data_IF_014260190093
#
_entry.id   IF_014260190093
#
_cell.length_a   1.000
_cell.length_b   1.000
_cell.length_c   1.000
_cell.angle_alpha   90.00
_cell.angle_beta   90.00
_cell.angle_gamma   90.00
#
_symmetry.space_group_name_H-M   'P 1'
#
loop_
_entity.id
_entity.type
_entity.pdbx_description
1 polymer ?
#
# COMPACT_ATOMS: atom_id res chain seq x y z
N UNK A 1 54.94 34.36 31.99
CA UNK A 1 54.37 33.25 31.16
C UNK A 1 52.86 33.84 30.87
N UNK A 2 52.62 33.24 29.44
CA UNK A 2 50.67 33.32 29.18
C UNK A 2 49.92 34.64 28.89
N UNK A 3 50.34 35.83 28.28
CA UNK A 3 48.58 35.18 27.41
C UNK A 3 47.71 35.89 27.87
N UNK A 4 47.28 36.64 27.21
CA UNK A 4 45.63 37.04 26.69
C UNK A 4 45.56 38.54 25.49
N UNK A 5 45.47 38.20 24.46
CA UNK A 5 45.83 38.65 23.12
C UNK A 5 44.07 39.63 22.92
N UNK A 6 44.98 40.63 22.53
CA UNK A 6 44.36 42.04 22.10
C UNK A 6 42.85 42.33 21.06
N UNK A 7 41.94 42.89 20.96
CA UNK A 7 41.00 43.68 19.92
C UNK A 7 40.31 44.30 20.55
N UNK A 8 39.93 45.70 20.12
CA UNK A 8 40.21 46.27 18.74
C UNK A 8 39.68 47.84 19.73
N UNK A 9 40.39 48.65 18.52
CA UNK A 9 40.20 49.88 19.37
C UNK A 9 39.64 50.74 18.28
N UNK A 10 38.78 51.97 18.35
CA UNK A 10 37.48 52.54 18.17
C UNK A 10 37.49 53.73 17.64
N UNK A 11 36.98 54.00 16.46
CA UNK A 11 36.41 55.75 16.17
C UNK A 11 37.19 57.25 15.59
N UNK A 12 36.28 57.73 14.95
CA UNK A 12 35.83 59.07 14.71
C UNK A 12 37.41 59.73 14.22
N UNK A 13 36.72 61.09 13.77
CA UNK A 13 36.41 62.16 12.91
C UNK A 13 36.76 63.51 12.61
N UNK A 14 35.89 63.89 11.73
CA UNK A 14 35.74 65.22 10.93
C UNK A 14 37.38 65.53 10.18
N UNK A 15 37.41 66.50 9.27
CA UNK A 15 36.59 67.84 9.09
C UNK A 15 37.21 68.87 7.60
N UNK A 16 36.01 69.47 7.41
CA UNK A 16 35.92 70.52 6.76
C UNK A 16 36.38 70.52 5.35
N UNK A 17 35.95 71.03 3.83
CA UNK A 17 35.74 72.75 3.85
C UNK A 17 34.42 73.06 2.81
N UNK A 18 34.17 73.97 2.83
CA UNK A 18 32.64 74.58 1.69
C UNK A 18 33.32 75.24 0.46
N UNK A 19 32.51 75.24 -1.09
CA UNK A 19 31.25 75.94 -1.03
C UNK A 19 31.69 76.10 -2.62
N UNK A 20 30.27 76.24 -3.31
CA UNK A 20 29.30 77.25 -4.40
C UNK A 20 28.53 76.55 -5.14
N UNK A 21 27.14 76.43 -5.13
CA UNK A 21 25.75 77.38 -5.57
C UNK A 21 26.20 76.73 -7.46
N UNK A 22 24.91 75.92 -8.06
CA UNK A 22 24.88 75.68 -8.96
C UNK A 22 23.61 74.73 -9.25
N UNK A 23 22.23 75.50 -8.88
CA UNK A 23 20.81 74.80 -9.54
C UNK A 23 20.50 74.36 -11.24
N UNK A 24 20.99 73.48 -10.90
CA UNK A 24 20.22 72.36 -11.99
C UNK A 24 18.63 71.95 -12.29
N UNK A 25 17.53 72.62 -12.57
CA UNK A 25 16.14 71.75 -12.85
C UNK A 25 16.91 70.63 -14.17
N UNK A 26 16.77 69.34 -13.38
CA UNK A 26 16.29 68.27 -13.55
C UNK A 26 15.18 67.71 -13.92
N UNK A 27 14.48 67.97 -14.85
CA UNK A 27 13.03 67.51 -14.98
C UNK A 27 13.02 66.20 -14.99
N UNK A 28 12.37 65.44 -14.00
CA UNK A 28 12.53 64.24 -13.90
C UNK A 28 11.20 63.56 -14.80
N UNK A 29 12.23 62.88 -15.75
CA UNK A 29 10.80 62.01 -16.80
C UNK A 29 10.82 60.73 -15.57
N UNK A 30 9.65 60.92 -15.32
CA UNK A 30 9.14 59.08 -14.60
C UNK A 30 8.53 58.56 -16.12
N UNK A 31 9.58 57.56 -15.94
CA UNK A 31 9.14 56.45 -17.00
C UNK A 31 8.34 55.46 -16.12
N UNK A 32 7.44 55.52 -15.73
CA UNK A 32 6.59 54.32 -15.34
C UNK A 32 7.30 53.00 -16.49
N UNK A 33 8.04 52.25 -15.58
CA UNK A 33 8.73 51.15 -15.77
C UNK A 33 6.70 50.31 -15.53
N UNK A 34 6.85 50.04 -16.85
CA UNK A 34 5.28 48.71 -16.64
C UNK A 34 6.19 47.65 -16.34
N UNK A 35 5.91 47.46 -14.79
CA UNK A 35 6.12 45.75 -14.42
C UNK A 35 5.19 44.96 -15.25
N UNK A 36 5.97 44.91 -16.54
CA UNK A 36 4.78 43.48 -17.11
C UNK A 36 5.62 42.07 -17.00
N UNK A 37 4.47 41.57 -15.96
CA UNK A 37 4.76 40.46 -15.74
C UNK A 37 5.70 39.35 -16.51
N UNK A 38 6.80 39.09 -16.39
CA UNK A 38 6.84 37.67 -17.30
C UNK A 38 6.14 36.87 -17.99
N UNK A 39 6.02 36.86 -19.11
CA UNK A 39 5.21 35.99 -20.20
C UNK A 39 5.22 34.39 -19.49
N UNK A 40 3.77 34.00 -18.98
CA UNK A 40 3.90 33.11 -18.05
C UNK A 40 3.98 31.97 -18.56
N UNK A 41 5.23 31.31 -18.57
CA UNK A 41 5.91 30.00 -19.32
C UNK A 41 4.27 28.77 -19.25
N UNK A 42 3.70 29.31 -21.26
CA UNK A 42 2.59 28.58 -21.33
C UNK A 42 3.01 27.64 -22.22
N UNK A 43 3.71 26.85 -22.29
CA UNK A 43 3.31 25.46 -23.08
C UNK A 43 2.86 24.62 -22.87
N UNK A 44 2.08 24.12 -23.88
CA UNK A 44 0.38 23.82 -23.80
C UNK A 44 1.12 22.40 -22.97
N UNK A 45 -0.26 21.86 -22.11
CA UNK A 45 0.15 20.90 -21.66
C UNK A 45 -0.20 19.49 -22.69
N UNK A 46 0.23 18.11 -22.04
CA UNK A 46 0.28 17.05 -23.26
C UNK A 46 0.11 15.70 -22.26
N UNK A 47 -0.44 14.50 -22.81
CA UNK A 47 -0.37 13.62 -22.69
C UNK A 47 0.62 12.93 -22.26
N UNK A 48 1.18 12.64 -21.03
CA UNK A 48 2.83 11.93 -21.26
C UNK A 48 2.63 10.17 -21.52
N UNK A 49 1.57 9.84 -20.62
CA UNK A 49 1.56 8.07 -20.46
C UNK A 49 -0.35 8.37 -20.62
N UNK A 50 -0.26 6.61 -21.18
CA UNK A 50 -1.75 6.03 -20.66
C UNK A 50 -1.46 4.85 -20.11
N UNK A 51 -2.45 4.37 -19.17
CA UNK A 51 -1.72 3.03 -18.40
C UNK A 51 -1.85 1.14 -19.11
N UNK A 52 -2.88 1.91 -20.43
CA UNK A 52 -3.32 0.94 -21.53
C UNK A 52 -2.71 1.72 -22.94
N UNK A 53 -1.36 1.17 -23.03
CA UNK A 53 -0.85 1.23 -25.11
C UNK A 53 -1.91 1.31 -26.12
N UNK A 54 -1.72 2.30 -26.86
CA UNK A 54 -2.29 1.96 -28.26
C UNK A 54 -2.72 0.61 -28.64
N UNK A 55 -3.55 0.14 -29.15
CA UNK A 55 -4.24 -1.38 -29.38
C UNK A 55 -3.85 -2.60 -28.72
N UNK A 56 -3.35 -2.27 -27.13
CA UNK A 56 -3.22 -3.60 -26.37
C UNK A 56 -4.46 -4.55 -26.46
N UNK A 57 -3.99 -5.78 -26.42
CA UNK A 57 -5.50 -6.73 -26.48
C UNK A 57 -4.99 -7.38 -25.19
N UNK A 58 -5.93 -8.29 -24.73
CA UNK A 58 -6.62 -8.88 -23.47
C UNK A 58 -6.59 -7.61 -22.38
N UNK A 59 -7.41 -6.80 -22.18
CA UNK A 59 -7.55 -6.10 -21.38
C UNK A 59 -8.70 -6.22 -20.46
N UNK A 60 -8.33 -6.41 -19.35
CA UNK A 60 -9.28 -6.85 -18.29
C UNK A 60 -10.26 -5.92 -18.15
N UNK A 61 -11.75 -6.36 -18.31
CA UNK A 61 -12.80 -5.96 -18.55
C UNK A 61 -13.52 -4.99 -17.20
N UNK A 62 -12.99 -5.20 -15.90
CA UNK A 62 -13.10 -3.98 -15.00
C UNK A 62 -11.82 -3.01 -15.04
N UNK A 63 -11.38 -2.73 -16.20
CA UNK A 63 -9.83 -2.30 -16.51
C UNK A 63 -10.19 -0.59 -15.99
N UNK A 64 -10.24 0.04 -14.63
CA UNK A 64 -10.07 1.91 -14.97
C UNK A 64 -9.01 2.12 -15.91
N UNK A 65 -9.16 3.48 -16.74
CA UNK A 65 -8.56 3.58 -17.79
C UNK A 65 -7.97 4.91 -17.82
N UNK A 66 -6.00 5.35 -17.51
CA UNK A 66 -6.28 6.34 -16.91
C UNK A 66 -5.31 6.64 -17.80
N UNK A 67 -5.18 8.77 -17.37
CA UNK A 67 -3.93 9.37 -18.32
C UNK A 67 -3.47 9.60 -17.62
N UNK A 68 -2.07 10.18 -18.14
CA UNK A 68 -1.42 11.44 -16.79
C UNK A 68 -0.18 12.45 -17.70
N UNK A 69 -0.99 13.60 -17.24
CA UNK A 69 -0.37 14.47 -18.08
C UNK A 69 0.98 15.25 -17.69
N UNK A 70 1.67 15.76 -18.64
CA UNK A 70 3.06 16.80 -18.54
C UNK A 70 2.99 17.75 -17.15
N UNK A 71 1.71 18.10 -16.59
CA UNK A 71 1.61 19.03 -15.33
C UNK A 71 0.44 19.11 -14.87
N UNK A 72 0.33 19.90 -13.86
CA UNK A 72 -0.92 19.70 -13.10
C UNK A 72 -2.36 20.87 -14.07
N UNK A 73 -3.19 19.95 -13.90
CA UNK A 73 -4.70 20.69 -14.96
C UNK A 73 -5.85 21.08 -14.41
N UNK A 74 -6.47 22.34 -14.79
CA UNK A 74 -7.58 22.54 -14.04
C UNK A 74 -8.36 21.50 -13.87
N UNK A 75 -8.88 20.71 -12.57
CA UNK A 75 -9.86 19.64 -12.65
C UNK A 75 -11.18 19.94 -12.62
N UNK A 76 -11.97 21.11 -12.98
CA UNK A 76 -13.26 21.57 -13.42
C UNK A 76 -12.95 20.93 -14.84
N UNK A 77 -12.09 21.32 -15.54
CA UNK A 77 -11.77 21.02 -17.29
C UNK A 77 -11.90 19.56 -17.51
N UNK A 78 -11.49 18.25 -16.25
CA UNK A 78 -12.06 17.08 -16.53
C UNK A 78 -13.11 16.39 -15.96
N UNK A 79 -14.01 15.88 -17.10
CA UNK A 79 -15.23 15.92 -16.99
C UNK A 79 -15.57 14.28 -18.25
N UNK A 80 -16.36 13.82 -17.79
CA UNK A 80 -17.01 12.86 -18.44
C UNK A 80 -17.37 13.06 -20.12
N UNK A 81 -16.87 14.51 -19.96
CA UNK A 81 -17.55 14.76 -21.74
C UNK A 81 -16.12 15.40 -22.18
N UNK A 82 -15.00 15.43 -21.29
CA UNK A 82 -13.72 15.57 -22.13
C UNK A 82 -12.44 14.34 -21.85
N UNK A 83 -13.05 13.29 -21.16
CA UNK A 83 -12.31 12.04 -21.11
C UNK A 83 -13.22 11.39 -21.21
N UNK A 84 -13.64 10.47 -22.70
CA UNK A 84 -14.20 9.50 -23.32
C UNK A 84 -14.28 8.20 -23.20
N UNK A 85 -15.01 7.21 -23.37
CA UNK A 85 -14.79 5.77 -23.81
C UNK A 85 -15.55 5.51 -24.46
N UNK A 86 -16.23 4.86 -26.12
CA UNK A 86 -16.81 4.33 -26.80
C UNK A 86 -16.50 2.87 -27.05
N UNK A 87 -17.60 1.96 -27.27
CA UNK A 87 -17.74 0.78 -28.26
C UNK A 87 -18.24 1.17 -28.92
N UNK A 88 -17.50 1.41 -29.92
CA UNK A 88 -17.89 2.09 -31.64
C UNK A 88 -18.17 3.40 -31.44
N UNK A 89 -19.63 3.80 -31.34
CA UNK A 89 -20.20 4.70 -31.74
C UNK A 89 -20.61 5.02 -30.21
N UNK A 90 -21.42 3.98 -30.05
CA UNK A 90 -21.67 4.43 -28.10
C UNK A 90 -21.01 4.58 -26.65
N UNK A 91 -21.26 5.43 -25.97
CA UNK A 91 -20.67 6.18 -24.97
C UNK A 91 -20.57 5.14 -23.74
N UNK A 92 -19.42 4.53 -23.81
CA UNK A 92 -19.62 3.79 -22.21
C UNK A 92 -19.97 4.97 -21.35
N UNK A 93 -20.85 4.31 -20.04
CA UNK A 93 -21.00 5.07 -18.52
C UNK A 93 -19.75 5.22 -17.63
N UNK A 94 -19.29 5.84 -17.36
CA UNK A 94 -18.29 6.03 -16.26
C UNK A 94 -18.14 7.54 -15.60
N UNK A 95 -17.39 7.40 -13.97
CA UNK A 95 -17.01 8.84 -14.07
C UNK A 95 -15.62 8.86 -14.03
N UNK A 96 -15.42 10.33 -13.87
CA UNK A 96 -14.08 10.83 -13.91
C UNK A 96 -13.30 11.49 -12.64
N UNK A 97 -12.15 10.56 -12.14
CA UNK A 97 -11.63 11.46 -11.29
C UNK A 97 -10.11 11.98 -11.94
N UNK A 98 -9.58 13.38 -10.74
CA UNK A 98 -8.21 13.74 -11.16
C UNK A 98 -7.07 13.63 -9.76
N UNK A 99 -6.53 13.53 -9.62
CA UNK A 99 -5.21 13.94 -9.12
C UNK A 99 -3.93 13.54 -8.98
N UNK A 100 -3.28 14.49 -8.57
CA UNK A 100 -1.84 14.69 -8.94
C UNK A 100 -1.84 15.97 -10.24
N UNK A 101 -1.34 14.68 -11.52
CA UNK A 101 -1.37 14.77 -12.67
C UNK A 101 -2.02 13.74 -13.28
N UNK A 102 -3.09 12.69 -12.82
CA UNK A 102 -3.61 11.71 -13.45
C UNK A 102 -5.30 11.77 -13.34
N UNK A 103 -5.84 11.61 -14.93
CA UNK A 103 -7.36 11.68 -14.39
C UNK A 103 -7.25 9.83 -14.85
N UNK A 104 -8.35 9.64 -14.37
CA UNK A 104 -8.85 8.02 -14.34
C UNK A 104 -10.49 8.04 -15.12
N UNK A 105 -10.69 7.41 -15.68
CA UNK A 105 -11.93 7.19 -16.01
C UNK A 105 -12.76 5.37 -15.43
N UNK A 106 -13.30 5.78 -14.51
CA UNK A 106 -14.09 4.52 -14.37
C UNK A 106 -15.31 3.76 -15.03
N UNK A 107 -15.21 3.06 -15.45
CA UNK A 107 -16.32 2.50 -16.16
C UNK A 107 -17.43 2.31 -15.33
N UNK A 108 -18.64 2.77 -15.44
CA UNK A 108 -19.39 2.39 -14.26
C UNK A 108 -20.50 0.80 -14.69
N UNK A 109 -19.80 0.08 -15.64
CA UNK A 109 -20.47 -1.04 -16.49
C UNK A 109 -19.30 -1.79 -16.38
N UNK A 110 -19.21 -3.46 -16.29
CA UNK A 110 -18.09 -4.30 -17.01
C UNK A 110 -18.22 -4.19 -18.25
N UNK A 111 -17.16 -4.31 -18.75
CA UNK A 111 -16.73 -3.92 -20.19
C UNK A 111 -17.15 -5.10 -21.01
N UNK A 112 -17.84 -5.05 -22.48
CA UNK A 112 -17.30 -6.60 -23.00
C UNK A 112 -16.70 -7.22 -22.86
N UNK A 113 -16.51 -8.32 -23.61
CA UNK A 113 -15.75 -9.35 -23.34
C UNK A 113 -15.45 -9.43 -24.95
N UNK A 114 -13.52 -9.59 -25.15
CA UNK A 114 -13.21 -9.55 -26.18
C UNK A 114 -13.53 -8.56 -27.66
N UNK A 115 -13.38 -7.04 -26.57
CA UNK A 115 -14.38 -6.06 -27.50
C UNK A 115 -13.64 -5.11 -27.46
N UNK A 116 -13.35 -4.32 -28.52
CA UNK A 116 -12.74 -2.92 -29.00
C UNK A 116 -13.24 -2.00 -28.35
N UNK A 117 -12.41 -0.98 -27.91
CA UNK A 117 -13.01 0.34 -26.90
C UNK A 117 -12.16 1.12 -27.58
N UNK A 118 -12.54 2.23 -27.49
CA UNK A 118 -11.66 3.75 -28.04
C UNK A 118 -11.83 4.49 -26.88
N UNK A 119 -10.91 5.24 -26.38
CA UNK A 119 -10.65 5.84 -25.59
C UNK A 119 -10.26 7.36 -26.08
N UNK A 120 -10.53 8.64 -25.71
CA UNK A 120 -10.42 9.98 -25.99
C UNK A 120 -10.45 10.77 -25.28
N UNK A 121 -9.72 11.60 -25.12
CA UNK A 121 -9.15 12.82 -24.31
C UNK A 121 -8.78 14.12 -25.26
N UNK A 122 -9.83 14.78 -24.95
CA UNK A 122 -10.40 16.02 -25.97
C UNK A 122 -9.46 17.29 -25.43
N UNK A 123 -9.24 18.02 -26.30
CA UNK A 123 -8.68 19.58 -26.20
C UNK A 123 -9.70 20.68 -25.51
N UNK A 124 -10.86 19.89 -24.53
CA UNK A 124 -11.68 20.79 -23.70
C UNK A 124 -10.93 20.79 -22.32
N UNK A 125 -9.74 19.87 -22.36
CA UNK A 125 -9.12 19.77 -20.47
C UNK A 125 -8.08 20.57 -21.08
N UNK A 126 -7.82 21.59 -19.54
CA UNK A 126 -6.54 22.59 -19.98
C UNK A 126 -6.06 22.73 -18.73
N UNK A 127 -5.22 23.60 -18.72
CA UNK A 127 -4.13 23.47 -17.49
C UNK A 127 -4.81 24.79 -16.09
N UNK A 128 -4.13 24.80 -15.57
CA UNK A 128 -4.49 26.00 -14.49
C UNK A 128 -4.21 27.37 -15.05
N UNK A 129 -3.23 27.13 -15.86
CA UNK A 129 -3.26 28.66 -16.69
C UNK A 129 -4.35 29.01 -17.71
N UNK A 130 -5.19 27.97 -18.47
CA UNK A 130 -6.00 27.39 -19.47
C UNK A 130 -5.70 27.56 -20.93
N UNK A 131 -4.59 26.90 -20.53
CA UNK A 131 -4.05 26.41 -22.26
C UNK A 131 -4.50 25.20 -22.28
N UNK A 132 -4.89 24.59 -23.27
CA UNK A 132 -5.80 23.49 -23.59
C UNK A 132 -4.94 22.24 -24.44
N UNK A 133 -4.90 21.36 -24.13
CA UNK A 133 -4.17 20.13 -24.89
C UNK A 133 -4.32 20.47 -26.29
N UNK A 134 -3.16 20.44 -27.19
CA UNK A 134 -2.83 20.71 -28.50
C UNK A 134 -3.94 20.13 -29.24
N UNK A 135 -4.14 18.77 -29.26
CA UNK A 135 -5.05 17.54 -30.44
C UNK A 135 -5.99 16.92 -29.01
N UNK A 136 -7.07 16.29 -29.84
CA UNK A 136 -7.25 14.84 -28.98
C UNK A 136 -6.77 13.78 -29.12
N UNK A 137 -6.11 13.42 -28.05
CA UNK A 137 -5.49 12.23 -27.82
C UNK A 137 -6.65 10.76 -28.21
N UNK A 138 -6.53 10.03 -29.06
CA UNK A 138 -7.35 9.01 -29.14
C UNK A 138 -6.29 7.68 -28.80
N UNK A 139 -6.97 6.44 -28.35
CA UNK A 139 -6.54 5.53 -28.60
C UNK A 139 -7.26 4.38 -27.98
N UNK A 140 -7.22 2.75 -28.69
CA UNK A 140 -7.83 1.97 -28.61
C UNK A 140 -7.25 0.90 -28.07
N UNK A 141 -8.24 -0.04 -27.18
CA UNK A 141 -7.27 -1.38 -27.12
C UNK A 141 -8.84 -2.24 -26.83
N UNK A 142 -8.33 -3.86 -27.05
CA UNK A 142 -9.18 -5.03 -26.69
C UNK A 142 -9.43 -5.00 -25.84
N UNK A 143 -10.51 -5.55 -25.04
CA UNK A 143 -10.70 -6.31 -23.59
C UNK A 143 -10.74 -7.96 -24.49
N UNK A 144 -10.13 -8.29 -22.89
CA UNK A 144 -9.98 -9.88 -23.11
C UNK A 144 -11.20 -10.27 -22.13
N UNK A 145 -11.20 -12.10 -22.08
CA UNK A 145 -12.30 -12.66 -22.41
C UNK A 145 -12.85 -12.45 -20.60
N UNK A 146 -12.23 -12.03 -19.60
CA UNK A 146 -12.42 -11.87 -18.10
C UNK A 146 -12.23 -10.60 -17.78
N UNK A 147 -13.02 -10.41 -16.34
CA UNK A 147 -12.46 -9.39 -15.48
C UNK A 147 -11.10 -9.94 -14.80
N UNK A 148 -10.57 -8.80 -14.78
CA UNK A 148 -8.93 -9.37 -13.82
C UNK A 148 -9.46 -9.66 -12.27
N UNK A 149 -9.68 -10.80 -12.05
CA UNK A 149 -9.59 -10.90 -10.58
C UNK A 149 -8.20 -11.23 -9.76
N UNK A 150 -7.93 -10.23 -8.90
CA UNK A 150 -7.00 -10.71 -7.75
C UNK A 150 -6.61 -12.23 -7.46
N UNK A 151 -5.23 -12.69 -8.09
CA UNK A 151 -4.62 -14.09 -8.25
C UNK A 151 -4.37 -13.84 -6.62
N UNK A 152 -5.38 -15.26 -5.81
CA UNK A 152 -4.60 -15.71 -4.33
C UNK A 152 -3.35 -15.90 -4.35
N UNK A 153 -2.75 -15.27 -2.93
CA UNK A 153 -1.68 -15.80 -2.95
C UNK A 153 -1.09 -17.09 -2.83
N UNK A 154 -0.04 -18.01 -3.14
CA UNK A 154 0.06 -19.26 -3.24
C UNK A 154 1.19 -19.53 -1.91
N UNK A 155 0.68 -20.12 -0.74
CA UNK A 155 1.74 -20.64 0.32
C UNK A 155 2.25 -21.94 0.01
N UNK A 156 2.05 -22.57 -1.12
CA UNK A 156 2.54 -23.97 -1.22
C UNK A 156 2.80 -24.48 0.27
N UNK A 157 3.84 -25.38 0.25
CA UNK A 157 4.04 -25.67 1.91
C UNK A 157 3.97 -25.09 3.19
N UNK A 158 3.95 -23.90 3.02
CA UNK A 158 3.59 -22.55 4.37
C UNK A 158 2.33 -22.80 4.74
N UNK A 159 1.08 -23.30 3.58
CA UNK A 159 -0.23 -23.35 4.01
C UNK A 159 -0.16 -24.30 5.03
N UNK A 160 0.60 -25.73 5.43
CA UNK A 160 0.16 -26.35 6.79
C UNK A 160 0.36 -26.21 7.86
N UNK A 161 0.87 -24.46 7.93
CA UNK A 161 1.21 -24.28 9.39
C UNK A 161 -0.11 -23.07 9.85
N UNK A 162 -0.36 -22.78 11.10
CA UNK A 162 -1.31 -21.75 11.72
C UNK A 162 -0.20 -20.81 12.17
N UNK A 163 0.83 -21.02 12.50
CA UNK A 163 2.11 -20.43 12.86
C UNK A 163 3.16 -21.21 12.24
N UNK A 164 4.13 -19.88 11.39
CA UNK A 164 5.44 -20.35 11.10
C UNK A 164 6.34 -18.98 11.37
N UNK A 165 7.95 -19.60 12.30
CA UNK A 165 8.32 -18.64 12.11
C UNK A 165 10.19 -18.97 11.79
N UNK A 166 10.73 -17.99 12.24
CA UNK A 166 12.19 -17.86 11.75
C UNK A 166 13.28 -18.25 12.78
N UNK A 167 12.69 -17.30 14.38
CA UNK A 167 13.77 -17.13 15.22
C UNK A 167 13.45 -16.86 16.39
N UNK A 168 12.11 -16.99 16.82
CA UNK A 168 11.26 -17.88 18.01
C UNK A 168 9.68 -17.89 18.03
N UNK A 169 8.98 -18.99 18.62
CA UNK A 169 7.59 -19.08 18.92
C UNK A 169 7.84 -18.72 20.49
N UNK A 170 7.91 -17.68 21.19
CA UNK A 170 6.91 -17.52 22.33
C UNK A 170 5.87 -17.20 23.00
N UNK A 171 5.29 -18.44 23.89
CA UNK A 171 4.15 -17.80 24.43
C UNK A 171 3.87 -17.40 26.06
N UNK A 172 3.00 -16.21 26.43
CA UNK A 172 2.33 -16.23 27.68
C UNK A 172 1.52 -17.45 28.34
N UNK A 173 1.35 -18.09 28.62
CA UNK A 173 0.07 -19.18 28.51
C UNK A 173 -1.17 -18.80 29.32
N UNK A 174 -2.01 -19.38 28.91
CA UNK A 174 -3.03 -20.13 28.17
C UNK A 174 -3.18 -19.56 27.00
N UNK A 175 -2.54 -20.13 25.76
CA UNK A 175 -2.93 -19.89 24.41
C UNK A 175 -3.93 -21.45 24.01
N UNK A 176 -4.71 -20.56 22.85
CA UNK A 176 -5.84 -22.01 22.17
C UNK A 176 -5.18 -21.97 20.81
N UNK A 177 -4.37 -22.83 20.25
CA UNK A 177 -3.90 -23.05 18.92
C UNK A 177 -4.56 -24.11 18.04
N UNK A 178 -5.06 -24.13 16.98
CA UNK A 178 -5.67 -24.91 15.97
C UNK A 178 -5.19 -25.17 14.55
N UNK A 179 -4.18 -25.96 14.59
CA UNK A 179 -3.16 -26.16 12.86
C UNK A 179 -1.73 -26.64 13.91
N UNK A 180 -0.99 -26.37 12.53
CA UNK A 180 0.59 -27.06 13.18
C UNK A 180 1.13 -25.72 13.21
N UNK A 181 2.39 -25.82 13.78
CA UNK A 181 3.04 -24.79 14.66
C UNK A 181 4.52 -24.99 13.89
N UNK A 182 5.55 -24.40 13.06
CA UNK A 182 6.70 -24.50 12.76
C UNK A 182 7.79 -23.31 12.90
N UNK A 183 8.95 -23.88 13.37
CA UNK A 183 10.24 -23.17 13.57
C UNK A 183 11.22 -23.39 13.16
N UNK A 184 11.99 -22.68 11.49
CA UNK A 184 13.11 -22.99 11.12
C UNK A 184 13.77 -21.44 10.91
N UNK A 185 15.03 -21.49 10.76
CA UNK A 185 16.11 -22.51 11.18
C UNK A 185 16.30 -22.63 12.79
N UNK A 186 15.44 -22.40 13.83
CA UNK A 186 16.05 -21.66 15.06
C UNK A 186 14.86 -23.41 15.22
N UNK A 187 16.00 -23.62 16.61
CA UNK A 187 16.09 -24.90 17.39
C UNK A 187 14.77 -24.69 18.31
N UNK A 188 14.23 -26.74 18.75
CA UNK A 188 12.94 -26.11 19.71
C UNK A 188 13.18 -25.54 20.77
N UNK A 189 14.24 -25.18 21.59
CA UNK A 189 14.26 -24.67 22.48
C UNK A 189 14.17 -22.78 21.84
N UNK A 190 13.90 -22.74 21.42
CA UNK A 190 12.93 -21.20 20.78
C UNK A 190 12.03 -21.18 20.28
N UNK A 191 11.18 -22.54 20.73
CA UNK A 191 9.70 -22.78 21.31
C UNK A 191 9.35 -22.64 22.62
N UNK A 192 8.83 -21.49 23.25
CA UNK A 192 8.99 -21.42 25.15
C UNK A 192 7.60 -21.10 25.40
N UNK A 193 7.16 -21.62 26.62
CA UNK A 193 5.75 -21.17 26.87
C UNK A 193 4.95 -22.48 26.57
N UNK A 194 4.33 -23.16 25.75
CA UNK A 194 3.99 -24.17 25.53
C UNK A 194 4.01 -25.64 25.97
N UNK A 195 4.86 -25.91 27.12
CA UNK A 195 5.10 -26.98 27.84
C UNK A 195 4.90 -28.25 26.94
N UNK A 196 6.24 -27.90 26.04
CA UNK A 196 5.86 -29.02 25.00
C UNK A 196 7.06 -30.52 25.65
N UNK A 197 5.84 -31.30 25.11
CA UNK A 197 5.84 -32.95 25.27
C UNK A 197 6.83 -33.34 24.09
N UNK A 198 8.08 -33.66 23.60
CA UNK A 198 8.67 -34.50 22.64
C UNK A 198 8.40 -35.63 22.29
N UNK A 199 8.00 -35.35 20.78
CA UNK A 199 7.97 -36.87 20.27
C UNK A 199 8.80 -37.31 18.76
N UNK A 200 8.99 -38.41 18.42
CA UNK A 200 9.72 -39.24 17.22
C UNK A 200 9.69 -37.74 16.03
N UNK A 201 10.19 -36.73 15.64
CA UNK A 201 10.25 -35.78 14.74
C UNK A 201 8.88 -34.75 14.87
N UNK A 202 8.33 -34.51 16.05
CA UNK A 202 7.51 -33.35 16.66
C UNK A 202 7.60 -33.27 18.29
N UNK A 203 6.70 -32.28 18.28
CA UNK A 203 6.32 -32.06 19.55
C UNK A 203 4.76 -32.20 19.86
N UNK A 204 4.45 -32.25 20.79
CA UNK A 204 2.42 -31.88 21.02
C UNK A 204 2.76 -30.99 22.59
N UNK A 205 1.73 -30.08 22.31
CA UNK A 205 1.29 -29.08 23.74
C UNK A 205 -0.68 -29.29 24.07
N UNK A 206 -0.73 -29.33 25.17
CA UNK A 206 -2.73 -29.22 25.55
C UNK A 206 -2.86 -28.13 25.28
N UNK A 207 -1.92 -26.95 24.63
CA UNK A 207 -2.32 -25.35 23.92
C UNK A 207 -2.86 -25.49 22.59
N UNK A 208 -2.06 -26.78 21.64
CA UNK A 208 -2.09 -26.93 20.47
C UNK A 208 -2.64 -28.36 20.22
N UNK A 209 -3.82 -27.55 19.57
CA UNK A 209 -4.69 -29.02 18.17
C UNK A 209 -3.97 -28.77 17.22
N UNK A 210 -2.85 -29.77 16.97
CA UNK A 210 -2.01 -30.01 15.88
C UNK A 210 -0.31 -30.62 16.38
N UNK A 211 0.21 -30.38 15.92
CA UNK A 211 1.80 -30.73 15.98
C UNK A 211 2.69 -29.54 15.52
N UNK A 212 3.81 -29.35 16.53
CA UNK A 212 4.92 -28.53 16.44
C UNK A 212 6.01 -28.94 16.06
N UNK A 213 6.41 -28.40 14.64
CA UNK A 213 7.62 -28.50 14.85
C UNK A 213 8.65 -27.75 14.53
N UNK A 214 10.15 -28.35 14.77
CA UNK A 214 11.36 -27.46 14.55
C UNK A 214 12.33 -27.94 13.83
N UNK A 215 13.57 -26.88 13.88
CA UNK A 215 14.71 -27.48 12.67
C UNK A 215 15.94 -28.67 13.06
N UNK A 216 15.73 -28.83 14.63
CA UNK A 216 16.58 -29.69 15.35
C UNK A 216 15.90 -31.17 15.55
N UNK A 217 14.31 -31.33 15.07
CA UNK A 217 13.83 -32.37 14.69
C UNK A 217 14.77 -32.96 13.35
N UNK A 218 14.18 -34.44 13.90
CA UNK A 218 14.57 -35.33 12.93
C UNK A 218 13.97 -35.21 11.62
N UNK A 219 14.64 -35.94 10.64
CA UNK A 219 14.34 -35.91 9.09
C UNK A 219 12.91 -36.60 8.91
N UNK A 220 11.92 -37.03 8.47
CA UNK A 220 12.05 -35.20 7.38
C UNK A 220 11.67 -34.02 7.77
N UNK A 221 11.79 -33.77 9.52
CA UNK A 221 11.23 -32.34 9.77
C UNK A 221 11.97 -31.23 9.56
N UNK A 222 13.28 -31.30 9.37
CA UNK A 222 13.82 -30.34 9.39
C UNK A 222 14.27 -29.68 8.19
N UNK A 223 14.28 -30.49 6.61
CA UNK A 223 13.90 -30.55 5.23
C UNK A 223 12.50 -30.09 5.49
N UNK A 224 11.45 -30.50 5.65
CA UNK A 224 10.04 -30.05 5.12
C UNK A 224 10.03 -28.30 5.96
N UNK A 225 10.76 -27.93 6.76
CA UNK A 225 10.36 -26.77 7.63
C UNK A 225 11.47 -25.97 6.88
N UNK A 226 12.06 -26.39 6.25
CA UNK A 226 13.17 -25.46 5.31
C UNK A 226 12.25 -25.09 4.08
N UNK A 227 11.98 -25.71 3.80
CA UNK A 227 10.96 -25.83 2.30
C UNK A 227 9.78 -24.86 2.55
N UNK A 228 8.98 -25.27 3.96
CA UNK A 228 7.94 -24.31 4.33
C UNK A 228 8.58 -22.73 4.79
N UNK A 229 9.89 -22.65 4.52
CA UNK A 229 10.39 -20.96 5.41
C UNK A 229 10.52 -20.15 4.40
N UNK A 230 10.48 -21.26 2.96
CA UNK A 230 11.24 -20.44 2.09
C UNK A 230 9.76 -20.23 0.73
N UNK A 231 8.96 -21.22 0.95
CA UNK A 231 7.46 -20.80 0.40
C UNK A 231 6.94 -19.97 0.91
N UNK A 232 7.35 -19.42 2.67
CA UNK A 232 6.94 -18.16 3.11
C UNK A 232 7.49 -17.37 2.82
N UNK A 233 8.65 -16.79 2.42
CA UNK A 233 9.64 -16.05 1.46
C UNK A 233 8.89 -15.35 0.40
N UNK A 234 8.84 -16.37 -0.33
CA UNK A 234 8.25 -16.67 -1.55
C UNK A 234 6.65 -16.08 -1.69
N UNK A 235 5.47 -16.64 -0.88
CA UNK A 235 4.89 -15.70 -0.68
C UNK A 235 4.58 -14.09 -0.34
N UNK A 236 5.57 -13.82 0.52
CA UNK A 236 5.69 -12.65 0.78
C UNK A 236 6.39 -11.83 0.19
N UNK A 237 7.24 -12.18 -0.86
CA UNK A 237 7.40 -11.49 -2.22
C UNK A 237 6.66 -11.23 -3.02
N UNK A 238 5.63 -12.56 -3.43
CA UNK A 238 4.88 -12.14 -4.45
C UNK A 238 3.53 -11.75 -3.95
N UNK A 239 3.39 -11.45 -3.11
CA UNK A 239 1.95 -10.28 -2.40
C UNK A 239 2.67 -9.03 -2.34
N UNK A 240 4.08 -8.61 -1.68
CA UNK A 240 4.61 -7.41 -1.72
C UNK A 240 4.79 -6.97 -3.24
N UNK A 241 5.10 -7.37 -4.72
CA UNK A 241 5.44 -7.36 -5.85
C UNK A 241 4.08 -7.62 -6.60
N UNK A 242 3.05 -7.81 -5.69
CA UNK A 242 1.66 -7.63 -6.77
C UNK A 242 2.04 -5.89 -7.13
N UNK A 243 1.01 -5.59 -8.34
CA UNK A 243 1.09 -4.37 -9.05
C UNK A 243 -0.58 -3.95 -9.30
N UNK A 244 -0.50 -2.84 -9.58
CA UNK A 244 -1.48 -2.34 -10.00
C UNK A 244 -2.79 -2.14 -9.12
N UNK A 245 -2.01 -1.35 -7.76
CA UNK A 245 -2.89 -1.13 -6.55
C UNK A 245 -4.68 -0.42 -7.32
N UNK A 246 -5.31 -1.47 -6.44
CA UNK A 246 -6.75 -0.55 -6.77
C UNK A 246 -6.99 0.37 -5.83
N UNK A 247 -6.99 0.48 -4.90
CA UNK A 247 -6.47 1.45 -3.65
C UNK A 247 -5.24 1.84 -3.19
N UNK A 248 -4.64 3.20 -2.87
CA UNK A 248 -3.49 3.48 -2.74
C UNK A 248 -3.78 4.54 -1.17
N UNK A 249 -2.76 4.63 -0.82
CA UNK A 249 -2.87 4.94 0.67
C UNK A 249 -4.45 5.39 1.55
N UNK A 250 -5.22 4.38 1.25
CA UNK A 250 -6.19 4.72 1.54
C UNK A 250 -7.02 4.79 3.27
N UNK A 251 -7.30 5.90 3.23
CA UNK A 251 -7.49 6.57 5.03
C UNK A 251 -5.73 7.13 5.96
N UNK A 252 -5.11 7.11 4.74
CA UNK A 252 -3.67 7.93 5.01
C UNK A 252 -3.32 7.16 6.46
N UNK A 253 -3.44 5.69 6.01
CA UNK A 253 -2.88 4.67 7.03
C UNK A 253 -3.83 3.83 7.54
N UNK A 254 -5.44 4.97 8.05
CA UNK A 254 -6.04 4.79 9.32
C UNK A 254 -7.16 4.15 8.55
N UNK A 255 -7.44 2.91 8.96
CA UNK A 255 -8.74 2.33 8.13
C UNK A 255 -9.60 1.75 9.23
N UNK A 256 -9.80 2.06 10.47
CA UNK A 256 -11.11 1.98 11.51
C UNK A 256 -12.13 2.74 10.91
N UNK A 257 -13.68 1.64 10.81
CA UNK A 257 -14.65 1.87 10.91
C UNK A 257 -14.95 1.96 8.95
N UNK A 258 -13.69 1.52 8.26
CA UNK A 258 -14.23 1.18 7.12
C UNK A 258 -14.44 0.41 6.42
N UNK A 259 -15.35 0.05 5.53
CA UNK A 259 -15.66 -1.36 4.98
C UNK A 259 -14.65 -1.49 3.69
N UNK A 260 -13.56 -2.65 3.44
CA UNK A 260 -12.81 -3.03 2.48
C UNK A 260 -13.39 -3.79 1.42
N UNK A 261 -13.21 -4.02 -0.04
CA UNK A 261 -14.37 -4.61 -0.84
C UNK A 261 -12.54 -5.10 -1.80
N UNK A 262 -13.53 -6.11 -2.28
CA UNK A 262 -11.76 -7.01 -2.47
C UNK A 262 -11.14 -5.78 -3.74
N UNK A 263 -9.93 -6.71 -3.48
CA UNK A 263 -8.70 -6.00 -4.37
C UNK A 263 -7.53 -5.68 -3.43
N UNK A 264 -6.70 -5.36 -4.54
CA UNK A 264 -4.82 -4.98 -3.76
C UNK A 264 -5.12 -3.65 -3.58
N UNK A 265 -4.52 -3.55 -2.16
CA UNK A 265 -4.22 -1.98 -1.35
C UNK A 265 -3.08 -1.69 -0.76
N UNK A 266 -2.40 -0.50 -1.27
CA UNK A 266 -0.96 -0.49 -0.89
C UNK A 266 -1.05 0.59 0.00
N UNK A 267 -0.34 1.05 1.01
CA UNK A 267 0.48 1.77 1.67
C UNK A 267 1.89 1.46 1.46
N UNK A 268 2.33 3.08 1.20
CA UNK A 268 4.10 3.14 1.62
C UNK A 268 4.47 3.45 3.42
N UNK A 269 3.37 3.53 4.15
CA UNK A 269 3.16 4.21 5.62
C UNK A 269 3.30 2.94 6.41
N UNK A 270 2.50 2.88 7.39
CA UNK A 270 2.41 1.86 8.55
C UNK A 270 0.82 2.36 8.40
N UNK A 271 -0.26 1.33 8.67
CA UNK A 271 -1.51 0.93 8.83
C UNK A 271 -1.84 0.39 10.16
N UNK A 272 -2.96 1.70 11.08
CA UNK A 272 -3.69 1.48 11.94
C UNK A 272 -5.26 1.26 11.86
N UNK A 273 -5.69 0.49 12.99
CA UNK A 273 -7.14 -0.02 12.94
C UNK A 273 -7.24 0.06 14.68
N UNK A 274 -7.64 1.44 14.60
CA UNK A 274 -8.50 2.15 15.49
C UNK A 274 -9.42 1.61 16.17
N UNK A 275 -10.14 1.46 15.36
CA UNK A 275 -11.87 1.06 15.43
C UNK A 275 -12.03 -0.18 14.61
N UNK A 276 -13.48 -0.94 14.62
CA UNK A 276 -13.74 -2.25 13.87
C UNK A 276 -13.27 -2.60 12.35
N UNK A 277 -12.94 -2.94 11.34
CA UNK A 277 -13.16 -3.17 10.25
C UNK A 277 -13.82 -4.06 9.95
N UNK A 278 -14.21 -3.82 8.38
CA UNK A 278 -15.18 -4.72 7.90
C UNK A 278 -14.67 -5.23 6.45
N UNK A 279 -14.38 -6.28 6.27
CA UNK A 279 -14.00 -7.28 4.50
C UNK A 279 -15.06 -7.59 4.48
N UNK A 280 -15.48 -7.08 2.89
CA UNK A 280 -16.80 -7.40 2.41
C UNK A 280 -16.58 -7.51 1.42
N UNK A 281 -16.57 -9.14 0.66
CA UNK A 281 -17.21 -9.56 -0.16
C UNK A 281 -17.55 -11.16 -0.96
N UNK A 282 -17.12 -12.12 -1.96
CA UNK A 282 -18.21 -13.14 -1.66
C UNK A 282 -16.69 -13.65 -1.60
N UNK A 283 -17.33 -15.45 -1.78
CA UNK A 283 -16.50 -16.40 -0.98
C UNK A 283 -14.97 -16.52 -1.85
N UNK A 284 -15.38 -16.31 -3.21
CA UNK A 284 -13.87 -16.04 -3.83
C UNK A 284 -13.28 -14.94 -3.94
N UNK A 285 -13.18 -14.25 -3.30
CA UNK A 285 -12.85 -12.45 -3.75
C UNK A 285 -11.68 -12.51 -2.98
N UNK A 286 -10.39 -11.82 -3.25
CA UNK A 286 -9.18 -12.01 -2.33
C UNK A 286 -9.24 -10.28 -2.33
N UNK A 287 -8.49 -10.30 -1.21
CA UNK A 287 -7.58 -9.25 -0.16
C UNK A 287 -6.26 -9.03 -0.78
N UNK A 288 -5.53 -8.18 -0.77
CA UNK A 288 -4.20 -8.28 -0.56
C UNK A 288 -3.17 -6.65 -0.08
N UNK A 289 -3.16 -6.69 1.35
CA UNK A 289 -2.61 -5.91 1.91
C UNK A 289 -1.57 -5.50 1.88
N UNK A 290 -1.05 -4.17 0.50
CA UNK A 290 0.99 -4.23 1.14
C UNK A 290 1.12 -2.68 2.41
N UNK A 291 1.94 -3.42 2.91
CA UNK A 291 2.42 -2.39 3.79
C UNK A 291 3.38 -2.29 4.53
N UNK A 292 4.26 -0.98 3.77
CA UNK A 292 5.56 -1.28 3.68
C UNK A 292 6.03 -0.75 5.24
N UNK A 293 5.02 0.10 6.11
CA UNK A 293 4.94 0.53 7.69
C UNK A 293 4.88 -1.11 8.44
N UNK A 294 4.22 -0.43 9.53
CA UNK A 294 3.82 -1.75 10.28
C UNK A 294 2.34 -1.91 10.00
N UNK A 295 2.08 -3.16 10.63
CA UNK A 295 0.32 -3.03 11.21
C UNK A 295 -0.26 -3.14 12.64
N UNK A 296 -1.19 -2.07 12.90
CA UNK A 296 -1.01 -2.12 14.35
C UNK A 296 -3.23 -2.04 14.70
N UNK A 297 -3.82 -3.35 15.60
CA UNK A 297 -4.69 -2.64 15.87
C UNK A 297 -5.30 -2.47 17.24
N UNK A 298 -5.89 -1.38 17.34
CA UNK A 298 -6.05 -1.07 19.11
C UNK A 298 -6.58 -2.28 19.85
N UNK A 299 -6.54 -2.05 20.88
CA UNK A 299 -7.41 -2.90 21.97
C UNK A 299 -8.85 -2.98 21.54
N UNK A 300 -9.38 -4.51 21.72
CA UNK A 300 -10.75 -4.58 21.35
C UNK A 300 -10.97 -4.52 19.86
N UNK A 301 -10.02 -4.12 18.90
CA UNK A 301 -10.41 -3.40 17.56
C UNK A 301 -10.77 -4.76 16.91
N UNK A 302 -11.86 -5.44 15.97
CA UNK A 302 -12.32 -5.71 15.06
C UNK A 302 -12.04 -6.36 14.15
N UNK A 303 -11.52 -7.13 12.76
CA UNK A 303 -11.89 -7.36 11.59
C UNK A 303 -12.69 -8.59 11.03
N UNK A 304 -13.63 -7.92 10.59
CA UNK A 304 -15.21 -9.20 10.52
C UNK A 304 -15.51 -8.95 9.43
N UNK A 305 -15.96 -10.09 8.83
CA UNK A 305 -16.02 -10.80 7.52
C UNK A 305 -17.42 -10.77 7.11
N UNK A 306 -18.46 -9.89 5.99
CA UNK A 306 -19.34 -10.40 5.55
C UNK A 306 -19.35 -10.29 4.09
N UNK A 307 -20.28 -10.57 3.29
CA UNK A 307 -20.34 -11.24 2.07
C UNK A 307 -20.34 -12.48 1.83
N UNK A 308 -19.76 -13.01 2.70
CA UNK A 308 -19.17 -14.72 1.86
C UNK A 308 -17.68 -14.56 1.91
N UNK A 309 -16.97 -13.44 2.33
CA UNK A 309 -15.54 -13.53 2.20
C UNK A 309 -15.10 -14.28 3.54
N UNK A 310 -13.72 -14.82 2.73
CA UNK A 310 -13.45 -15.93 3.75
C UNK A 310 -11.89 -15.81 4.10
N UNK A 311 -11.15 -15.70 5.33
CA UNK A 311 -10.12 -15.48 6.11
C UNK A 311 -9.06 -16.23 5.03
N UNK A 312 -9.06 -17.60 4.62
CA UNK A 312 -7.92 -17.77 3.50
C UNK A 312 -7.76 -17.18 2.30
N UNK A 313 -8.32 -16.26 1.73
CA UNK A 313 -8.54 -15.29 0.77
C UNK A 313 -7.69 -13.62 1.07
N UNK A 314 -7.66 -13.83 2.26
CA UNK A 314 -7.18 -12.58 3.09
C UNK A 314 -5.86 -12.54 3.31
N UNK A 315 -4.64 -11.45 2.73
CA UNK A 315 -3.44 -11.82 2.70
C UNK A 315 -2.76 -9.87 3.58
N UNK A 316 -1.95 -10.42 4.33
CA UNK A 316 -1.26 -9.02 5.13
C UNK A 316 -0.39 -8.92 5.10
N UNK A 317 0.51 -8.30 4.25
CA UNK A 317 1.88 -8.58 3.54
C UNK A 317 2.25 -6.81 3.91
N UNK A 318 3.16 -7.13 5.33
CA UNK A 318 3.78 -6.59 6.45
C UNK A 318 5.62 -5.96 5.87
N UNK A 319 5.77 -5.35 6.14
CA UNK A 319 7.42 -4.89 5.90
C UNK A 319 8.13 -4.67 7.13
N UNK A 320 6.94 -3.99 7.98
CA UNK A 320 7.57 -3.45 9.61
C UNK A 320 6.43 -4.87 10.52
N UNK A 321 6.44 -4.49 11.52
CA UNK A 321 5.35 -5.11 12.56
C UNK A 321 4.08 -5.37 12.26
N UNK A 322 3.78 -6.37 12.71
CA UNK A 322 2.42 -6.53 13.10
C UNK A 322 2.08 -6.67 14.92
N UNK A 323 1.66 -6.07 15.09
CA UNK A 323 0.89 -5.80 16.50
C UNK A 323 -0.89 -6.10 16.86
N UNK A 324 -1.21 -6.73 17.37
CA UNK A 324 -2.79 -7.08 17.50
C UNK A 324 -2.89 -6.64 19.28
N UNK A 325 -3.80 -5.58 19.35
CA UNK A 325 -3.95 -4.99 20.51
C UNK A 325 -4.62 -5.80 21.38
N UNK A 326 -4.74 -5.71 23.00
CA UNK A 326 -5.52 -6.41 23.46
C UNK A 326 -6.92 -6.96 23.04
N UNK A 327 -7.62 -8.28 23.25
CA UNK A 327 -8.43 -8.49 23.27
C UNK A 327 -9.11 -8.09 21.47
N UNK A 328 -8.25 -7.86 20.64
CA UNK A 328 -8.84 -7.71 19.37
C UNK A 328 -8.63 -9.06 18.52
N UNK A 329 -9.20 -8.41 17.47
CA UNK A 329 -9.06 -10.04 16.35
C UNK A 329 -9.41 -9.55 14.89
N UNK A 330 -8.35 -10.48 13.95
CA UNK A 330 -7.62 -10.68 13.24
C UNK A 330 -8.23 -11.41 12.05
N UNK A 331 -8.97 -11.48 11.06
CA UNK A 331 -9.10 -12.87 9.91
C UNK A 331 -7.91 -12.26 8.88
N UNK A 332 -7.67 -13.68 8.45
CA UNK A 332 -6.74 -13.91 7.42
C UNK A 332 -5.58 -14.15 7.71
N UNK A 333 -4.21 -14.03 6.18
CA UNK A 333 -3.14 -14.79 6.20
C UNK A 333 -2.26 -13.59 5.97
N UNK A 334 -0.97 -13.87 7.79
CA UNK A 334 -0.28 -12.37 8.03
C UNK A 334 1.18 -13.14 7.26
N UNK A 335 1.72 -12.28 6.44
CA UNK A 335 2.97 -12.42 5.43
C UNK A 335 3.92 -11.36 6.70
N UNK A 336 4.47 -11.37 7.60
CA UNK A 336 5.54 -10.34 8.18
C UNK A 336 6.87 -10.64 7.55
N UNK A 337 7.71 -9.43 7.13
CA UNK A 337 9.02 -9.54 7.39
C UNK A 337 9.71 -9.69 8.86
N UNK A 338 9.02 -8.87 9.48
CA UNK A 338 9.92 -9.00 11.01
C UNK A 338 8.72 -9.60 11.88
N UNK A 339 8.68 -9.24 12.97
CA UNK A 339 7.46 -10.14 14.13
C UNK A 339 6.51 -9.64 13.83
N UNK A 340 5.60 -10.60 14.57
CA UNK A 340 4.14 -10.10 14.80
C UNK A 340 4.12 -11.26 16.67
N UNK A 341 3.37 -9.97 17.25
CA UNK A 341 2.71 -9.98 18.28
C UNK A 341 1.12 -9.59 18.49
N UNK A 342 0.81 -11.16 19.14
CA UNK A 342 -0.51 -10.55 19.85
C UNK A 342 -0.20 -10.29 21.56
N UNK A 343 -1.18 -9.11 21.84
CA UNK A 343 -1.44 -9.10 23.58
C UNK A 343 -2.39 -9.81 23.67
N UNK A 344 -2.22 -9.84 25.11
CA UNK A 344 -3.23 -10.69 26.03
C UNK A 344 -4.79 -10.95 25.24
N UNK A 345 -5.36 -11.97 25.14
CA UNK A 345 -6.78 -12.24 24.80
C UNK A 345 -6.67 -12.10 23.42
N UNK A 346 -6.45 -10.99 22.42
CA UNK A 346 -5.98 -10.96 20.98
C UNK A 346 -6.18 -12.47 20.25
N UNK A 347 -6.69 -12.29 18.95
CA UNK A 347 -7.77 -14.08 18.59
C UNK A 347 -6.76 -13.47 16.64
N UNK A 348 -6.94 -14.66 16.32
CA UNK A 348 -6.71 -14.54 14.39
C UNK A 348 -7.49 -15.89 14.20
N UNK A 349 -8.64 -15.80 13.49
CA UNK A 349 -8.78 -16.50 12.15
C UNK A 349 -8.10 -16.40 10.99
N UNK A 350 -6.87 -17.27 10.59
CA UNK A 350 -5.73 -17.08 9.58
C UNK A 350 -4.63 -17.97 9.65
N UNK A 351 -3.42 -17.15 9.42
CA UNK A 351 -2.48 -18.00 9.62
C UNK A 351 -0.88 -16.40 10.05
N UNK A 352 -0.46 -17.06 10.82
CA UNK A 352 0.91 -15.78 11.07
C UNK A 352 2.03 -16.80 10.51
N UNK A 353 2.86 -15.74 9.80
CA UNK A 353 3.92 -16.59 8.83
C UNK A 353 4.99 -15.06 8.84
N UNK A 354 5.76 -15.65 10.02
CA UNK A 354 6.51 -14.35 10.69
C UNK A 354 8.53 -14.20 9.81
N UNK A 355 9.36 -13.84 9.33
CA UNK A 355 10.14 -14.25 8.89
C UNK A 355 11.42 -13.82 9.95
N UNK A 356 10.67 -12.89 11.32
CA UNK A 356 11.83 -13.22 12.46
C UNK A 356 10.62 -14.23 13.84
N UNK A 357 9.88 -13.24 14.40
CA UNK A 357 9.25 -14.11 16.08
C UNK A 357 8.06 -13.84 16.00
N UNK A 358 7.03 -15.21 16.69
CA UNK A 358 5.74 -14.45 17.19
C UNK A 358 5.50 -15.09 18.27
N UNK A 359 5.09 -13.73 18.99
CA UNK A 359 4.94 -13.70 20.47
C UNK A 359 3.27 -14.00 20.66
N UNK A 360 2.83 -14.64 21.68
CA UNK A 360 1.57 -14.68 21.93
C UNK A 360 1.69 -14.23 23.52
N UNK A 361 0.15 -14.31 23.80
CA UNK A 361 -0.20 -13.90 25.03
C UNK A 361 -1.50 -14.51 25.26
N UNK A 362 -2.07 -15.59 25.91
CA UNK A 362 -3.58 -16.41 25.93
C UNK A 362 -4.40 -15.48 24.84
N UNK A 363 -3.70 -16.24 23.82
CA UNK A 363 -4.43 -15.75 22.53
C UNK A 363 -5.02 -17.49 21.99
N UNK A 364 -6.14 -17.11 20.60
CA UNK A 364 -6.58 -17.88 20.17
C UNK A 364 -6.33 -18.05 18.97
N UNK A 365 -5.57 -18.99 17.99
CA UNK A 365 -5.48 -18.88 16.63
C UNK A 365 -5.87 -20.03 16.22
N UNK A 366 -6.50 -19.46 15.49
CA UNK A 366 -7.36 -20.94 14.67
C UNK A 366 -6.92 -20.84 13.00
N UNK A 367 -6.63 -21.93 12.14
CA UNK A 367 -6.75 -22.15 10.93
C UNK A 367 -8.04 -21.76 10.11
N UNK A 368 -7.88 -21.46 8.73
CA UNK A 368 -9.15 -20.48 8.46
C UNK A 368 -9.97 -21.36 7.94
#
# INVERSE_FOLDING_TARGET
MRKLTHKTHMKFSNLLVSLAMGTVFFMSACKKEKNDPAPANNTPPTVSSTNISNQTTGVPTNKDITVTFSEQMDAASITPATFVVKKGTAVIPGTVSYTGTTATFNPSVVLDANTVYTATVTTGIKDAAGAALPSNVTWSFTTGANASVLAVVNLRTAVNYVLLAKTAINNNPTSAVTGAIGLSPAATSYITGFSLTNATGYATSSQVTGHIFAADMVSPTSSNLTTAINDMQTAYTDAAGRKTPDYVELGTGNIGGKTLQPGLYKWTSSVSVPSDVTISGGANDVWIFQISGNLSLSAGAKITLSGGAQAKNIFWQVAGTVTAGTTSHIEGVILSKTGITFNTGASLKGRALAQTAIILDGNTVTQP
#
